data_IF_276338610285
#
_entry.id   IF_276338610285
#
_cell.length_a   1.000
_cell.length_b   1.000
_cell.length_c   1.000
_cell.angle_alpha   90.00
_cell.angle_beta   90.00
_cell.angle_gamma   90.00
#
_symmetry.space_group_name_H-M   'P 1'
#
loop_
_entity.id
_entity.type
_entity.pdbx_description
1 polymer ?
#
# COMPACT_ATOMS: atom_id res chain seq x y z
N UNK A 1 -9.37 -1.63 -13.42
CA UNK A 1 -10.54 -2.36 -14.35
C UNK A 1 -11.28 -0.98 -14.88
N UNK A 2 -12.10 -1.89 -15.73
CA UNK A 2 -13.31 -0.81 -16.66
C UNK A 2 -13.78 0.03 -16.05
N UNK A 3 -13.78 1.01 -15.30
CA UNK A 3 -15.41 1.17 -14.26
C UNK A 3 -16.30 2.23 -16.02
N UNK A 4 -15.83 2.96 -15.98
CA UNK A 4 -16.45 3.59 -17.48
C UNK A 4 -17.89 2.60 -18.03
N UNK A 5 -17.16 1.28 -18.32
CA UNK A 5 -18.07 0.70 -18.94
C UNK A 5 -18.88 -0.63 -18.03
N UNK A 6 -18.09 -1.30 -16.77
CA UNK A 6 -19.00 -1.53 -16.25
C UNK A 6 -19.59 -1.25 -14.34
N UNK A 7 -19.04 0.13 -14.23
CA UNK A 7 -20.03 1.07 -13.03
C UNK A 7 -20.46 2.63 -13.85
N UNK A 8 -21.04 2.00 -14.68
CA UNK A 8 -21.43 3.93 -15.46
C UNK A 8 -21.94 4.98 -14.57
N UNK A 9 -22.89 4.19 -13.18
CA UNK A 9 -23.63 5.14 -12.84
C UNK A 9 -22.63 5.92 -11.75
N UNK A 10 -21.73 5.05 -11.28
CA UNK A 10 -20.72 5.39 -10.47
C UNK A 10 -19.60 6.47 -11.10
N UNK A 11 -18.90 5.96 -12.62
CA UNK A 11 -18.36 6.46 -13.14
C UNK A 11 -18.83 7.76 -13.30
N UNK A 12 -19.73 8.47 -13.55
CA UNK A 12 -20.45 9.87 -13.90
C UNK A 12 -19.72 10.36 -12.78
N UNK A 13 -19.48 10.11 -11.78
CA UNK A 13 -19.35 10.79 -10.74
C UNK A 13 -17.74 11.14 -10.60
N UNK A 14 -17.25 10.25 -11.20
CA UNK A 14 -15.47 10.48 -11.54
C UNK A 14 -15.44 11.64 -12.17
N UNK A 15 -16.25 11.46 -13.48
CA UNK A 15 -15.93 12.38 -14.72
C UNK A 15 -16.61 14.21 -14.01
N UNK A 16 -17.60 13.95 -13.18
CA UNK A 16 -18.15 15.84 -12.88
C UNK A 16 -16.92 15.92 -12.03
N UNK A 17 -16.79 14.75 -10.50
CA UNK A 17 -15.71 15.56 -9.80
C UNK A 17 -14.09 15.76 -11.02
N UNK A 18 -13.78 15.09 -12.40
CA UNK A 18 -12.61 15.95 -12.73
C UNK A 18 -13.11 17.46 -13.69
N UNK A 19 -14.37 17.44 -14.08
CA UNK A 19 -15.00 18.46 -14.86
C UNK A 19 -14.51 19.72 -14.06
N UNK A 20 -15.54 19.58 -12.45
CA UNK A 20 -16.00 21.01 -12.14
C UNK A 20 -14.94 21.18 -10.29
N UNK A 21 -14.36 19.75 -9.60
CA UNK A 21 -13.29 19.61 -9.06
C UNK A 21 -12.05 19.76 -9.30
N UNK A 22 -10.99 19.52 -10.22
CA UNK A 22 -9.64 19.58 -10.70
C UNK A 22 -9.26 17.78 -9.93
N UNK A 23 -10.21 16.79 -9.84
CA UNK A 23 -9.94 15.75 -9.95
C UNK A 23 -9.34 15.20 -10.47
N UNK A 24 -8.01 14.33 -10.13
CA UNK A 24 -7.71 13.34 -11.00
C UNK A 24 -7.67 12.27 -11.10
N UNK A 25 -7.51 11.08 -12.59
CA UNK A 25 -7.67 9.84 -12.29
C UNK A 25 -6.31 9.19 -12.73
N UNK A 26 -6.24 8.21 -12.35
CA UNK A 26 -5.25 7.15 -12.47
C UNK A 26 -5.89 6.33 -12.95
N UNK A 27 -5.80 5.21 -13.97
CA UNK A 27 -5.66 4.00 -14.43
C UNK A 27 -4.41 3.42 -14.71
N UNK A 28 -4.78 2.22 -14.42
CA UNK A 28 -3.79 1.02 -14.00
C UNK A 28 -4.15 -0.31 -14.09
N UNK A 29 -4.50 -0.63 -15.75
CA UNK A 29 -4.96 -1.84 -16.58
C UNK A 29 -4.26 -2.06 -17.43
N UNK A 30 -4.24 -3.92 -17.64
CA UNK A 30 -3.19 -4.51 -18.65
C UNK A 30 -4.16 -4.08 -20.26
N UNK A 31 -4.98 -3.09 -20.40
CA UNK A 31 -5.53 -3.19 -21.44
C UNK A 31 -5.96 -1.77 -21.37
N UNK A 32 -6.46 -0.59 -22.68
CA UNK A 32 -6.45 0.67 -22.88
C UNK A 32 -8.30 0.71 -22.81
N UNK A 33 -7.99 1.03 -21.94
CA UNK A 33 -10.08 0.65 -21.38
C UNK A 33 -10.90 1.70 -22.20
N UNK A 34 -12.18 2.28 -22.15
CA UNK A 34 -12.67 3.35 -21.72
C UNK A 34 -13.01 4.69 -20.51
N UNK A 35 -12.07 3.96 -19.43
CA UNK A 35 -11.50 4.38 -18.13
C UNK A 35 -10.28 4.91 -18.52
N UNK A 36 -9.45 4.56 -19.32
CA UNK A 36 -8.38 4.73 -19.54
C UNK A 36 -8.57 5.88 -20.98
N UNK A 37 -9.22 6.24 -21.17
CA UNK A 37 -8.99 7.45 -22.27
C UNK A 37 -9.79 8.93 -21.55
N UNK A 38 -10.27 8.93 -20.48
CA UNK A 38 -10.61 10.21 -20.19
C UNK A 38 -9.33 10.54 -18.83
N UNK A 39 -8.86 9.54 -18.69
CA UNK A 39 -7.23 9.04 -17.37
C UNK A 39 -6.49 10.45 -17.84
N UNK A 40 -5.72 11.35 -16.56
CA UNK A 40 -5.04 12.08 -16.22
C UNK A 40 -3.47 11.34 -16.71
N UNK A 41 -3.70 10.14 -16.02
CA UNK A 41 -2.76 8.68 -16.14
C UNK A 41 -3.26 7.36 -16.88
N UNK A 42 -2.67 6.98 -17.72
CA UNK A 42 -2.56 5.73 -17.63
C UNK A 42 -1.31 4.94 -17.74
N UNK A 43 -1.04 3.95 -16.60
CA UNK A 43 -0.52 3.45 -16.39
C UNK A 43 -0.71 1.84 -17.09
N UNK A 44 0.21 1.29 -18.08
CA UNK A 44 0.12 -0.18 -18.56
C UNK A 44 0.69 -1.10 -17.42
N UNK A 45 -0.10 -2.06 -16.80
CA UNK A 45 0.28 -3.27 -16.17
C UNK A 45 0.11 -4.21 -16.58
N UNK A 46 1.45 -5.58 -16.52
CA UNK A 46 0.81 -7.24 -16.94
C UNK A 46 0.15 -7.91 -16.20
N UNK A 47 -0.92 -8.36 -15.99
CA UNK A 47 -1.48 -9.66 -15.38
C UNK A 47 -1.57 -9.87 -14.36
N UNK A 48 -1.42 -10.07 -12.94
CA UNK A 48 -1.33 -10.49 -12.10
C UNK A 48 -0.03 -9.93 -11.45
N UNK A 49 0.34 -9.12 -11.61
CA UNK A 49 1.42 -8.32 -10.81
C UNK A 49 1.32 -7.09 -9.88
N UNK A 50 -0.11 -7.12 -9.92
CA UNK A 50 -0.97 -5.77 -8.73
C UNK A 50 -0.38 -5.53 -7.42
N UNK A 51 -0.33 -7.14 -6.81
CA UNK A 51 0.88 -6.88 -5.87
C UNK A 51 2.41 -6.25 -5.38
N UNK A 52 3.17 -6.11 -6.75
CA UNK A 52 4.22 -5.59 -6.74
C UNK A 52 4.46 -4.38 -7.28
N UNK A 53 3.22 -3.70 -7.94
CA UNK A 53 2.53 -2.25 -8.41
C UNK A 53 2.06 -1.48 -7.10
N UNK A 54 1.42 -1.90 -6.40
CA UNK A 54 0.67 -1.62 -5.17
C UNK A 54 1.88 -1.35 -4.02
N UNK A 55 2.69 -2.61 -3.76
CA UNK A 55 3.66 -2.31 -3.10
C UNK A 55 5.07 -1.58 -3.31
N UNK A 56 5.23 -1.61 -4.54
CA UNK A 56 6.22 -0.10 -4.79
C UNK A 56 5.43 1.24 -4.25
N UNK A 57 4.06 1.51 -4.80
CA UNK A 57 3.50 2.47 -3.96
C UNK A 57 3.61 2.60 -2.45
N UNK A 58 3.36 1.58 -1.59
CA UNK A 58 3.38 1.43 -0.39
C UNK A 58 4.69 1.84 -0.38
N UNK A 59 6.07 1.30 -0.48
CA UNK A 59 7.21 1.73 -0.53
C UNK A 59 8.01 3.17 -0.60
N UNK A 60 7.25 3.86 -2.02
CA UNK A 60 7.01 5.57 -2.30
C UNK A 60 6.77 6.34 -0.77
N UNK A 61 5.79 5.57 -0.43
CA UNK A 61 5.08 6.42 0.86
C UNK A 61 5.79 6.86 2.51
N UNK A 62 6.11 5.20 2.22
CA UNK A 62 6.71 4.79 3.49
C UNK A 62 8.18 5.17 3.49
N UNK A 63 8.92 5.80 2.46
CA UNK A 63 10.68 6.10 2.05
C UNK A 63 10.47 7.23 2.44
N UNK A 64 9.30 8.41 1.52
CA UNK A 64 9.27 9.75 1.95
C UNK A 64 8.31 10.03 2.74
N UNK A 65 8.04 9.36 3.98
CA UNK A 65 7.62 9.90 5.22
C UNK A 65 6.16 10.56 4.47
N UNK A 66 5.34 10.25 3.52
CA UNK A 66 4.42 10.69 3.14
C UNK A 66 3.00 10.07 3.44
N UNK A 67 2.84 9.94 4.93
CA UNK A 67 2.19 9.57 5.57
C UNK A 67 0.89 10.29 6.33
N UNK A 68 -0.24 10.32 6.65
CA UNK A 68 -1.29 10.64 7.62
C UNK A 68 -0.82 10.34 9.23
N UNK A 69 0.48 10.96 9.94
CA UNK A 69 1.25 10.45 10.83
C UNK A 69 0.02 9.94 11.86
N UNK A 70 -1.06 11.02 12.31
CA UNK A 70 -2.19 10.89 13.24
C UNK A 70 -3.00 10.39 12.87
N UNK A 71 -3.36 9.69 11.64
CA UNK A 71 -3.89 8.77 11.57
C UNK A 71 -3.42 7.45 11.45
N UNK A 72 -2.04 7.04 11.28
CA UNK A 72 -1.24 5.93 11.35
C UNK A 72 -1.43 5.65 12.80
N UNK A 73 -1.15 6.33 13.56
CA UNK A 73 -0.61 6.17 15.15
C UNK A 73 -1.85 5.47 15.69
N UNK A 74 -3.03 6.69 15.61
CA UNK A 74 -4.17 6.17 16.27
C UNK A 74 -5.29 5.44 15.79
N UNK A 75 -5.35 5.27 14.68
CA UNK A 75 -6.43 4.38 13.67
C UNK A 75 -5.87 3.16 13.01
N UNK A 76 -4.61 3.35 13.10
CA UNK A 76 -4.05 1.72 12.40
C UNK A 76 -3.31 1.13 13.46
N UNK A 77 -2.95 -0.62 13.37
CA UNK A 77 -2.20 -1.33 13.87
C UNK A 77 -0.82 -0.78 13.45
N UNK A 78 -0.52 0.29 12.79
CA UNK A 78 0.99 0.35 12.66
C UNK A 78 1.88 0.64 13.78
N UNK A 79 1.70 1.31 15.17
CA UNK A 79 2.20 1.45 16.09
C UNK A 79 2.09 0.47 16.96
N UNK A 80 1.47 -0.66 16.80
CA UNK A 80 1.85 -1.77 17.41
C UNK A 80 2.99 -2.46 17.95
N UNK A 81 3.67 -2.96 18.68
CA UNK A 81 4.34 -4.05 19.02
C UNK A 81 4.48 -5.17 18.73
N UNK A 82 4.96 -6.00 17.69
CA UNK A 82 4.85 -7.68 17.95
C UNK A 82 5.77 -8.05 18.38
N UNK A 83 5.13 -9.30 18.99
CA UNK A 83 5.84 -10.36 20.19
C UNK A 83 7.29 -10.88 19.37
N UNK A 84 8.22 -11.12 20.75
CA UNK A 84 9.07 -11.16 20.16
C UNK A 84 9.38 -12.89 19.15
N UNK A 85 8.93 -13.31 19.52
CA UNK A 85 8.32 -14.78 19.14
C UNK A 85 7.59 -14.54 17.54
N UNK A 86 7.39 -13.40 17.10
CA UNK A 86 7.17 -13.48 15.80
C UNK A 86 8.42 -12.93 15.19
N UNK A 87 8.12 -13.94 13.57
CA UNK A 87 9.63 -13.47 12.44
C UNK A 87 8.81 -13.88 11.05
N UNK A 88 8.71 -13.18 9.95
CA UNK A 88 8.99 -13.16 9.12
C UNK A 88 9.96 -13.01 7.83
N UNK A 89 10.58 -14.65 7.56
CA UNK A 89 11.78 -14.26 6.99
C UNK A 89 11.61 -15.65 5.66
N UNK A 90 12.35 -15.35 4.41
CA UNK A 90 12.45 -16.12 3.14
C UNK A 90 10.78 -15.94 2.78
N UNK A 91 10.39 -15.23 3.17
CA UNK A 91 8.40 -15.31 2.61
C UNK A 91 7.60 -16.11 3.26
N UNK A 92 8.03 -17.05 4.70
CA UNK A 92 7.48 -17.74 5.89
C UNK A 92 7.23 -16.89 7.19
N UNK A 93 5.68 -17.25 7.38
CA UNK A 93 6.13 -16.25 8.69
C UNK A 93 6.35 -17.20 9.57
N UNK A 94 6.65 -17.31 11.35
CA UNK A 94 7.28 -18.13 12.43
C UNK A 94 5.62 -18.97 12.38
N UNK A 95 6.35 -20.21 12.96
CA UNK A 95 5.50 -21.26 12.87
C UNK A 95 4.66 -22.09 11.80
N UNK A 96 5.51 -22.10 10.77
CA UNK A 96 5.20 -22.82 9.64
C UNK A 96 5.60 -24.36 9.90
N UNK A 97 5.22 -25.34 10.20
CA UNK A 97 5.43 -26.99 9.59
C UNK A 97 5.26 -27.20 8.57
N UNK A 98 6.38 -27.40 8.09
CA UNK A 98 6.81 -27.88 6.42
C UNK A 98 5.99 -29.43 6.11
N UNK A 99 5.66 -30.09 7.12
CA UNK A 99 5.60 -31.51 6.77
C UNK A 99 3.40 -31.34 6.68
N UNK A 100 3.27 -30.85 7.69
CA UNK A 100 2.17 -30.65 7.78
C UNK A 100 1.10 -29.43 6.60
N UNK A 101 2.13 -28.72 5.81
CA UNK A 101 1.78 -27.37 5.15
C UNK A 101 0.84 -26.37 5.88
N UNK A 102 0.74 -26.11 7.02
CA UNK A 102 0.04 -25.11 8.00
C UNK A 102 1.11 -24.37 8.81
N UNK A 103 0.18 -23.69 9.81
CA UNK A 103 0.86 -22.70 9.93
C UNK A 103 0.00 -22.59 11.71
N UNK A 104 1.39 -22.66 13.09
CA UNK A 104 0.84 -22.62 14.18
C UNK A 104 1.14 -21.16 13.92
N UNK A 105 -0.45 -20.58 14.93
CA UNK A 105 -0.20 -19.05 14.78
C UNK A 105 -0.15 -18.29 16.38
N UNK A 106 0.15 -19.14 16.97
CA UNK A 106 0.37 -18.29 18.44
C UNK A 106 1.38 -17.84 19.05
N UNK A 107 2.35 -17.34 17.68
CA UNK A 107 3.23 -16.52 17.83
C UNK A 107 2.23 -14.87 17.13
N UNK A 108 1.54 -15.01 16.40
CA UNK A 108 1.03 -13.99 15.39
C UNK A 108 0.14 -13.26 16.41
N UNK A 109 0.92 -12.35 17.55
CA UNK A 109 -0.01 -11.69 18.55
C UNK A 109 1.12 -10.33 18.77
N UNK A 110 0.23 -9.19 19.42
CA UNK A 110 1.24 -8.07 19.79
C UNK A 110 1.32 -8.45 20.94
N UNK A 111 2.88 -7.55 21.51
CA UNK A 111 3.08 -7.58 22.99
C UNK A 111 2.12 -6.81 23.84
N UNK A 112 1.73 -7.14 25.16
CA UNK A 112 0.94 -6.45 25.70
C UNK A 112 1.42 -5.51 27.23
N UNK A 113 0.51 -4.83 27.83
CA UNK A 113 1.27 -4.14 29.30
C UNK A 113 0.43 -5.43 30.03
N UNK A 114 0.88 -4.92 31.00
CA UNK A 114 -0.01 -4.78 32.74
C UNK A 114 -1.36 -5.39 32.93
N UNK A 115 -1.50 -4.07 31.78
CA UNK A 115 -3.25 -3.20 31.82
C UNK A 115 -3.84 -4.23 31.16
N UNK A 116 -3.20 -5.55 29.66
CA UNK A 116 -4.06 -6.19 28.85
C UNK A 116 -3.85 -5.35 27.84
N UNK A 117 -3.24 -4.09 27.68
CA UNK A 117 -3.68 -3.32 26.46
C UNK A 117 -2.46 -3.82 25.45
N UNK A 118 -2.85 -3.91 24.50
CA UNK A 118 -1.33 -3.88 23.32
C UNK A 118 -0.53 -2.49 23.36
N UNK A 119 0.65 -2.82 23.64
CA UNK A 119 1.79 -2.14 23.34
C UNK A 119 2.04 -1.29 21.74
N UNK A 120 1.77 0.10 22.26
CA UNK A 120 2.27 0.79 21.16
C UNK A 120 3.34 1.69 21.35
N UNK A 121 4.29 1.86 20.38
CA UNK A 121 5.13 3.17 19.51
C UNK A 121 4.48 4.18 19.12
N UNK A 122 4.27 5.50 19.65
CA UNK A 122 3.28 6.71 18.90
C UNK A 122 4.76 7.04 18.19
N UNK A 123 6.19 6.45 18.52
CA UNK A 123 7.01 7.36 17.54
C UNK A 123 7.25 6.63 16.15
N UNK A 124 6.58 5.31 16.21
CA UNK A 124 6.64 4.51 14.96
C UNK A 124 8.56 4.23 14.95
N UNK A 125 9.42 4.39 15.82
CA UNK A 125 11.02 4.30 15.87
C UNK A 125 11.12 2.47 16.66
N UNK A 126 10.40 1.77 17.11
CA UNK A 126 10.97 1.13 17.50
C UNK A 126 10.93 -0.32 16.48
N UNK A 127 12.16 -1.54 17.12
CA UNK A 127 12.14 -1.92 15.58
C UNK A 127 11.01 -3.49 15.46
N UNK A 128 10.41 -3.52 16.40
CA UNK A 128 9.31 -4.78 16.29
C UNK A 128 8.05 -3.63 16.31
N UNK A 129 7.98 -2.49 15.82
CA UNK A 129 6.88 -1.75 15.63
C UNK A 129 6.29 -2.14 14.30
N UNK A 130 5.05 -2.51 14.02
CA UNK A 130 4.52 -2.73 12.78
C UNK A 130 4.70 -2.35 11.41
N UNK A 131 5.11 -0.80 11.90
CA UNK A 131 5.16 0.18 10.97
C UNK A 131 7.01 0.02 10.48
N UNK A 132 8.01 -0.26 11.24
CA UNK A 132 9.25 -0.78 10.37
C UNK A 132 9.22 -2.17 9.81
N UNK A 133 8.51 -3.19 10.48
CA UNK A 133 8.64 -3.96 9.65
C UNK A 133 7.88 -4.13 8.73
N UNK A 134 6.89 -3.43 8.15
CA UNK A 134 6.76 -2.89 6.91
C UNK A 134 7.11 -2.13 5.83
N UNK A 135 8.03 -1.17 7.02
CA UNK A 135 9.37 -1.01 5.56
C UNK A 135 10.51 -1.91 5.21
N UNK A 136 10.59 -2.63 6.33
CA UNK A 136 11.60 -3.87 5.66
C UNK A 136 11.08 -4.57 4.64
N UNK A 137 9.55 -4.86 4.54
CA UNK A 137 9.32 -5.78 3.96
C UNK A 137 8.94 -4.94 2.49
N UNK A 138 8.51 -3.91 2.55
CA UNK A 138 8.04 -3.31 1.31
C UNK A 138 9.19 -3.04 0.20
N UNK A 139 10.78 -2.58 1.16
CA UNK A 139 11.96 -2.42 0.67
C UNK A 139 12.20 -2.81 -1.10
N UNK A 140 11.96 -4.07 -0.92
CA UNK A 140 11.88 -5.00 -1.88
C UNK A 140 11.05 -4.29 -3.61
N UNK A 141 10.07 -3.40 -3.05
CA UNK A 141 9.38 -3.52 -4.56
C UNK A 141 9.76 -2.02 -5.18
N UNK A 142 11.23 -2.11 -5.07
CA UNK A 142 12.04 -0.49 -5.96
C UNK A 142 11.26 0.05 -7.09
N UNK A 143 11.35 0.83 -7.85
CA UNK A 143 10.86 1.12 -8.81
C UNK A 143 11.57 0.46 -10.34
N UNK A 144 12.43 0.24 -9.93
CA UNK A 144 13.08 -0.55 -11.13
C UNK A 144 12.35 -2.17 -10.88
N UNK A 145 12.30 -2.78 -9.93
CA UNK A 145 11.36 -4.17 -9.64
C UNK A 145 10.28 -3.72 -10.10
N UNK A 146 9.25 -2.59 -9.70
CA UNK A 146 8.14 -2.44 -10.29
C UNK A 146 8.33 -2.47 -12.01
N UNK A 147 8.91 -1.67 -12.78
CA UNK A 147 9.31 -1.42 -14.24
C UNK A 147 9.51 -3.13 -14.40
N UNK A 148 10.62 -4.07 -14.32
CA UNK A 148 10.94 -5.10 -14.14
C UNK A 148 9.78 -6.07 -14.30
N UNK A 149 9.11 -5.85 -13.62
CA UNK A 149 7.85 -7.43 -13.32
C UNK A 149 6.67 -6.72 -13.71
N UNK A 150 6.20 -5.09 -13.93
CA UNK A 150 4.59 -5.04 -14.18
C UNK A 150 4.58 -4.24 -15.33
N UNK A 151 6.00 -4.17 -16.08
CA UNK A 151 5.84 -3.71 -17.85
C UNK A 151 5.80 -2.41 -17.56
N UNK A 152 4.97 -1.03 -16.15
CA UNK A 152 5.22 0.01 -16.09
C UNK A 152 5.81 1.06 -16.24
N UNK A 153 6.41 1.74 -17.02
CA UNK A 153 7.62 2.29 -17.07
C UNK A 153 7.86 2.83 -15.80
N UNK A 154 9.04 3.23 -15.23
CA UNK A 154 9.36 4.01 -14.33
C UNK A 154 9.05 5.34 -13.62
N UNK A 155 9.35 5.93 -14.76
CA UNK A 155 8.97 7.63 -14.81
C UNK A 155 7.71 7.69 -14.42
N UNK A 156 6.48 7.04 -15.24
CA UNK A 156 5.15 6.97 -15.31
C UNK A 156 4.94 6.09 -13.89
N UNK A 157 5.53 5.50 -12.82
CA UNK A 157 5.39 4.97 -11.89
C UNK A 157 5.87 5.86 -10.75
N UNK A 158 6.56 6.54 -10.94
CA UNK A 158 6.96 7.40 -10.08
C UNK A 158 5.93 8.91 -9.92
N UNK A 159 5.68 9.22 -11.10
CA UNK A 159 4.58 10.21 -11.36
C UNK A 159 3.16 9.92 -11.01
N UNK A 160 2.97 8.51 -10.81
CA UNK A 160 1.62 8.21 -9.76
C UNK A 160 2.29 8.49 -8.57
N UNK A 161 2.87 7.99 -7.99
CA UNK A 161 3.45 7.44 -6.50
C UNK A 161 3.52 9.47 -6.29
N UNK A 162 3.45 10.17 -7.17
CA UNK A 162 3.97 11.44 -6.44
C UNK A 162 2.72 12.33 -6.38
N UNK A 163 1.44 11.75 -7.30
CA UNK A 163 0.29 12.23 -7.60
C UNK A 163 0.09 11.53 -6.24
N UNK A 164 -0.20 10.51 -5.87
CA UNK A 164 -1.13 9.83 -4.80
C UNK A 164 -0.59 10.34 -3.32
N UNK A 165 0.96 10.55 -3.27
CA UNK A 165 1.27 11.31 -2.43
C UNK A 165 0.99 12.87 -2.07
N UNK A 166 0.54 13.24 -2.66
CA UNK A 166 0.02 15.15 -3.20
C UNK A 166 -0.91 15.43 -2.44
N UNK A 167 -1.37 14.03 -2.67
CA UNK A 167 -3.09 14.09 -1.27
C UNK A 167 -2.60 13.56 0.02
N UNK A 168 -1.40 13.24 0.67
CA UNK A 168 -1.17 12.92 2.09
C UNK A 168 -0.99 14.07 2.94
N UNK A 169 -1.20 15.14 3.06
CA UNK A 169 -0.17 16.07 3.60
C UNK A 169 -2.01 16.04 4.53
N UNK A 170 -1.65 16.78 5.61
CA UNK A 170 -2.97 16.39 6.79
C UNK A 170 -3.62 17.36 6.89
N UNK A 171 -3.19 18.45 5.81
CA UNK A 171 -4.51 19.50 5.69
C UNK A 171 -5.45 19.28 4.69
N UNK A 172 -5.15 18.44 3.82
CA UNK A 172 -5.99 17.58 2.54
C UNK A 172 -6.97 16.68 2.93
N UNK A 173 -8.24 17.22 3.80
CA UNK A 173 -9.45 16.47 3.96
C UNK A 173 -9.76 15.94 2.37
N UNK A 174 -9.57 14.52 2.38
CA UNK A 174 -10.19 14.09 1.10
C UNK A 174 -11.32 13.86 0.58
#
# INVERSE_FOLDING_TARGET
>A
GNAAEAHPCGFKWVTEAKAHRGAKLIVVDPRFTRSASVADVYAPIRTGTDIVFLGGVIRYLLEKDQIQHEYVRNYTDLSFIVREDFSFENGLFSGYDAEKRRYDKSSWDYERGEDGYVKTDPTLQHPRCVYQLMKQHYARYTPETVERVCGTPQAKFLQICEMLASTAPANRVA
#
